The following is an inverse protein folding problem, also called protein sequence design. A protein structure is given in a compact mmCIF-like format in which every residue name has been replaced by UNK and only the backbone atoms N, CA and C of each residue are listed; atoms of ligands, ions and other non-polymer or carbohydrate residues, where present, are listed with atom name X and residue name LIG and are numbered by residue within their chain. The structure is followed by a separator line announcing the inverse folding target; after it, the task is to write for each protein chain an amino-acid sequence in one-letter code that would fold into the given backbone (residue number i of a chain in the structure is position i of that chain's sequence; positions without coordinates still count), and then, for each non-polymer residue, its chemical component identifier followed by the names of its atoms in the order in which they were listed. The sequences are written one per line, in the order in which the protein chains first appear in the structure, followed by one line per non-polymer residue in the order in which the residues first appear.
data_IF_293924854163
#
_entry.id   IF_293924854163
#
_cell.length_a   1.000
_cell.length_b   1.000
_cell.length_c   1.000
_cell.angle_alpha   90.00
_cell.angle_beta   90.00
_cell.angle_gamma   90.00
#
_symmetry.space_group_name_H-M   'P 1'
#
loop_
_entity.id
_entity.type
_entity.pdbx_description
1 polymer ?
#
# COMPACT_ATOMS: atom_id res chain seq x y z
N UNK A 1 28.31 -6.11 21.59
CA UNK A 1 27.60 -5.84 20.26
C UNK A 1 28.21 -5.80 18.96
N UNK A 2 28.34 -6.90 18.30
CA UNK A 2 28.49 -6.93 16.70
C UNK A 2 28.33 -6.17 15.61
N UNK A 3 27.05 -5.62 15.83
CA UNK A 3 26.83 -4.28 14.92
C UNK A 3 27.23 -2.66 15.43
N UNK A 4 27.89 -2.07 14.88
CA UNK A 4 28.13 -0.68 15.58
C UNK A 4 27.34 0.46 14.35
N UNK A 5 27.06 0.05 12.92
CA UNK A 5 26.38 0.94 12.21
C UNK A 5 25.65 0.42 11.36
N UNK A 6 24.58 0.42 10.76
CA UNK A 6 23.21 0.11 9.88
C UNK A 6 22.55 0.85 9.56
N UNK A 7 21.98 0.83 8.03
CA UNK A 7 20.48 1.23 7.66
C UNK A 7 19.81 0.25 7.09
N UNK A 8 18.71 0.35 7.48
CA UNK A 8 17.75 -1.18 7.23
C UNK A 8 16.53 -0.16 6.69
N UNK A 9 15.99 -1.19 5.63
CA UNK A 9 14.72 -0.99 4.90
C UNK A 9 13.04 -1.89 6.22
N UNK A 10 12.26 -0.99 6.69
CA UNK A 10 11.61 -2.07 7.02
C UNK A 10 10.55 -1.70 6.85
N UNK A 11 9.31 -2.12 7.09
CA UNK A 11 7.64 -1.11 7.58
C UNK A 11 7.24 -1.63 8.72
N UNK A 12 6.88 -0.09 9.41
CA UNK A 12 6.48 0.26 10.52
C UNK A 12 4.94 0.30 10.66
N UNK A 13 4.42 -0.76 11.16
CA UNK A 13 2.96 -1.36 11.32
C UNK A 13 2.32 -1.22 13.02
N UNK A 14 1.08 -0.64 13.18
CA UNK A 14 0.48 -0.36 14.20
C UNK A 14 0.48 -2.48 14.74
N UNK A 15 0.47 -2.62 15.80
CA UNK A 15 0.41 -3.91 16.35
C UNK A 15 -0.17 -4.22 17.48
N UNK A 16 -1.16 -4.93 17.52
CA UNK A 16 -1.87 -5.23 18.49
C UNK A 16 -0.87 -6.64 19.42
N UNK A 17 -0.18 -6.02 21.21
CA UNK A 17 0.18 -6.99 21.21
C UNK A 17 0.15 -8.26 22.37
N UNK A 18 -1.40 -7.80 22.50
CA UNK A 18 -2.03 -9.14 23.16
C UNK A 18 -2.53 -9.92 22.37
N UNK A 19 -3.31 -9.60 21.35
CA UNK A 19 -3.67 -10.28 20.67
C UNK A 19 -2.71 -10.71 19.27
N UNK A 20 -1.57 -10.39 19.35
CA UNK A 20 -0.34 -10.95 18.41
C UNK A 20 -1.07 -10.62 17.03
N UNK A 21 -1.35 -9.22 16.88
CA UNK A 21 -2.21 -8.77 15.27
C UNK A 21 -1.86 -7.70 14.97
N UNK A 22 -1.66 -7.90 13.63
CA UNK A 22 -1.96 -6.28 12.53
C UNK A 22 -2.77 -5.52 12.68
N UNK A 23 -2.94 -4.04 13.11
CA UNK A 23 -3.94 -3.02 12.54
C UNK A 23 -3.73 -2.26 11.60
N UNK A 24 -4.92 -2.20 11.30
CA UNK A 24 -5.23 -1.38 10.30
C UNK A 24 -4.08 0.09 10.19
N UNK A 25 -3.71 0.45 8.46
CA UNK A 25 -3.36 1.93 8.82
C UNK A 25 -3.64 2.71 9.19
N UNK A 26 -5.46 3.19 9.07
CA UNK A 26 -5.62 4.52 9.77
C UNK A 26 -5.24 4.10 11.28
N UNK A 27 -5.31 3.33 12.01
CA UNK A 27 -4.76 3.00 12.85
C UNK A 27 -3.82 3.71 13.33
N UNK A 28 -2.42 3.17 12.97
CA UNK A 28 -1.38 3.61 12.57
C UNK A 28 -1.54 5.38 12.72
N UNK A 29 -2.18 5.67 11.52
CA UNK A 29 -2.16 6.97 11.30
C UNK A 29 -2.95 7.55 12.66
N UNK A 30 -3.18 7.58 13.47
CA UNK A 30 -3.43 8.19 14.88
C UNK A 30 -2.16 8.72 15.62
N UNK A 31 -1.66 8.02 15.24
CA UNK A 31 0.11 8.25 16.27
C UNK A 31 0.18 9.72 16.28
N UNK A 32 0.56 10.83 17.19
CA UNK A 32 1.31 11.61 16.54
C UNK A 32 2.55 12.02 16.10
N UNK A 33 2.89 13.09 15.26
CA UNK A 33 3.70 13.05 14.26
C UNK A 33 5.28 13.59 14.87
N UNK A 34 4.77 14.89 16.04
CA UNK A 34 5.99 15.63 16.22
C UNK A 34 5.91 15.88 17.78
N UNK A 35 6.92 15.41 18.74
CA UNK A 35 7.24 15.90 20.03
C UNK A 35 6.57 15.00 20.97
N UNK A 36 6.60 13.63 20.57
CA UNK A 36 5.56 12.66 20.91
C UNK A 36 6.84 12.11 22.71
N UNK A 37 6.12 12.57 23.96
CA UNK A 37 6.03 11.68 24.78
C UNK A 37 5.93 10.21 24.78
N UNK A 38 7.03 9.45 25.27
CA UNK A 38 6.80 7.71 25.00
C UNK A 38 5.56 7.26 25.67
N UNK A 39 5.46 7.82 27.38
CA UNK A 39 4.75 7.81 27.93
C UNK A 39 3.11 8.00 27.08
N UNK A 40 2.84 8.83 26.24
CA UNK A 40 1.53 9.35 25.92
C UNK A 40 1.25 7.93 24.55
N UNK A 41 2.28 7.44 23.47
CA UNK A 41 1.90 6.38 23.25
C UNK A 41 0.79 5.23 23.46
N UNK A 42 -0.17 5.37 22.75
CA UNK A 42 -1.51 4.95 23.11
C UNK A 42 -1.58 3.56 21.50
N UNK A 43 -0.93 3.85 20.97
CA UNK A 43 -0.78 2.84 19.53
C UNK A 43 0.28 2.39 19.37
N UNK A 44 0.73 0.93 19.77
CA UNK A 44 2.15 -0.34 19.31
C UNK A 44 1.96 -0.01 18.29
N UNK A 45 2.99 -0.50 17.49
CA UNK A 45 3.81 -1.04 16.45
C UNK A 45 4.72 -1.56 16.84
N UNK A 46 5.37 -2.90 15.48
CA UNK A 46 6.02 -3.69 15.36
C UNK A 46 6.59 -2.95 13.77
N UNK A 47 7.85 -3.40 14.03
CA UNK A 47 8.69 -2.88 13.02
C UNK A 47 9.25 -4.06 12.07
N UNK A 48 8.57 -4.64 11.05
CA UNK A 48 9.22 -5.87 10.02
C UNK A 48 10.20 -5.24 9.39
N UNK A 49 11.10 -5.86 9.72
CA UNK A 49 12.74 -5.41 8.50
C UNK A 49 13.05 -6.69 7.11
N UNK A 50 12.57 -6.04 5.93
CA UNK A 50 13.10 -6.69 5.16
C UNK A 50 13.85 -6.54 4.04
N UNK A 51 14.68 -5.33 4.45
CA UNK A 51 16.63 -4.85 3.51
C UNK A 51 17.25 -4.30 4.63
N UNK A 52 18.62 -4.71 3.97
CA UNK A 52 19.97 -4.04 4.91
C UNK A 52 20.30 -3.69 3.71
N UNK A 53 20.63 -1.99 3.61
CA UNK A 53 21.53 -1.30 2.79
C UNK A 53 22.98 -0.80 3.10
N UNK A 54 22.97 -1.20 4.76
CA UNK A 54 24.53 -0.88 5.09
C UNK A 54 25.08 -1.38 6.42
N UNK A 55 25.91 -2.02 6.41
CA UNK A 55 26.40 -2.33 7.76
C UNK A 55 27.49 -2.30 8.37
N UNK A 56 28.22 -1.67 9.16
CA UNK A 56 29.50 -2.02 9.90
C UNK A 56 30.32 -1.20 8.75
N UNK A 57 30.46 0.32 8.20
CA UNK A 57 31.19 0.73 7.18
C UNK A 57 30.71 0.67 5.71
N UNK A 58 30.41 -0.61 5.53
CA UNK A 58 30.13 -1.22 3.85
C UNK A 58 28.50 -0.91 3.86
N UNK A 59 28.89 -0.43 2.42
CA UNK A 59 27.67 -0.18 1.70
C UNK A 59 27.14 -2.07 1.06
N UNK A 60 25.48 -1.94 0.81
CA UNK A 60 25.00 -3.57 0.52
C UNK A 60 24.65 -3.05 -1.09
N UNK A 61 23.98 -1.44 -1.08
CA UNK A 61 23.08 -1.98 -2.15
C UNK A 61 23.65 -2.24 -3.57
N UNK A 62 24.88 -2.45 -3.87
CA UNK A 62 25.72 -2.91 -4.98
C UNK A 62 25.59 -4.52 -5.16
N UNK A 63 24.85 -5.23 -3.72
CA UNK A 63 25.13 -6.71 -3.49
C UNK A 63 23.84 -6.71 -3.54
N UNK A 64 23.61 -8.05 -4.48
CA UNK A 64 22.17 -9.33 -3.97
C UNK A 64 21.44 -9.21 -3.28
N UNK A 65 20.27 -9.27 -3.76
CA UNK A 65 18.99 -9.42 -1.81
C UNK A 65 19.46 -10.96 -1.30
N UNK A 66 19.99 -11.92 -1.85
CA UNK A 66 20.20 -12.86 -0.79
C UNK A 66 21.61 -12.48 0.41
N UNK A 67 22.37 -12.08 -0.44
CA UNK A 67 23.61 -11.33 0.58
C UNK A 67 23.22 -10.09 1.62
N UNK A 68 22.25 -9.56 0.88
CA UNK A 68 21.51 -8.46 2.15
C UNK A 68 20.95 -8.81 3.09
N UNK A 69 20.22 -9.85 2.72
CA UNK A 69 18.91 -10.71 3.00
C UNK A 69 19.62 -11.94 4.51
N UNK A 70 20.67 -12.27 4.15
CA UNK A 70 21.81 -13.34 5.19
C UNK A 70 21.77 -11.99 6.02
N UNK A 71 22.66 -11.03 5.90
CA UNK A 71 23.45 -9.84 6.59
C UNK A 71 22.35 -8.93 7.69
N UNK A 72 21.28 -9.20 6.97
CA UNK A 72 20.06 -8.82 7.86
C UNK A 72 20.04 -9.77 8.77
N UNK A 73 19.61 -11.05 8.57
CA UNK A 73 19.35 -12.09 9.22
C UNK A 73 20.42 -12.32 10.60
N UNK A 74 21.67 -12.29 10.24
CA UNK A 74 22.85 -12.83 11.06
C UNK A 74 23.12 -11.05 12.04
N UNK A 75 22.70 -9.98 11.76
CA UNK A 75 22.72 -8.60 12.37
C UNK A 75 21.59 -8.77 13.51
N UNK A 76 20.37 -9.32 13.72
CA UNK A 76 19.62 -8.83 14.13
C UNK A 76 18.81 -10.19 14.90
N UNK A 77 18.30 -9.97 15.82
CA UNK A 77 17.12 -10.97 16.15
C UNK A 77 15.60 -10.95 16.90
N UNK A 78 14.75 -11.60 16.18
CA UNK A 78 13.49 -11.37 16.28
C UNK A 78 13.09 -11.05 17.83
N UNK A 79 12.15 -9.60 18.02
CA UNK A 79 11.32 -9.18 19.82
C UNK A 79 10.43 -9.05 18.90
N UNK A 80 9.35 -10.63 19.17
CA UNK A 80 8.06 -10.77 19.11
C UNK A 80 6.85 -9.28 19.33
N UNK A 81 6.38 -8.85 18.41
CA UNK A 81 5.51 -7.56 18.37
C UNK A 81 6.34 -6.38 18.67
N UNK A 82 7.81 -6.17 18.41
CA UNK A 82 8.62 -5.21 18.55
C UNK A 82 9.44 -4.78 17.35
N UNK A 83 10.11 -6.11 16.99
CA UNK A 83 10.85 -6.23 15.74
C UNK A 83 11.09 -7.45 15.29
N UNK A 84 10.49 -7.50 13.98
CA UNK A 84 10.59 -9.23 13.52
C UNK A 84 10.97 -8.72 11.98
N UNK A 85 11.33 -10.13 11.21
CA UNK A 85 11.47 -10.54 9.72
C UNK A 85 10.39 -10.26 9.19
N UNK A 86 10.30 -9.62 8.03
CA UNK A 86 9.19 -9.70 7.07
C UNK A 86 9.05 -11.86 6.25
N UNK A 87 8.03 -12.20 6.80
CA UNK A 87 7.64 -13.18 6.43
C UNK A 87 7.80 -12.99 5.35
N UNK A 88 8.78 -14.46 5.01
CA UNK A 88 9.23 -14.46 3.51
C UNK A 88 9.17 -16.00 2.96
N UNK A 89 9.24 -16.55 1.61
CA UNK A 89 8.88 -17.69 1.40
C UNK A 89 10.05 -17.61 0.02
N UNK A 90 11.03 -18.66 -0.44
CA UNK A 90 11.80 -18.62 -1.66
C UNK A 90 11.03 -19.81 -2.51
N UNK A 91 10.79 -19.46 -3.43
CA UNK A 91 10.08 -20.08 -4.51
C UNK A 91 9.58 -20.32 -5.87
N UNK A 92 9.59 -21.01 -6.86
CA UNK A 92 9.35 -20.99 -8.48
C UNK A 92 7.67 -21.20 -8.77
N UNK A 93 7.35 -22.09 -7.27
CA UNK A 93 5.92 -22.70 -7.43
C UNK A 93 4.93 -21.98 -7.39
N UNK A 94 3.99 -21.73 -8.41
CA UNK A 94 2.70 -21.15 -8.72
C UNK A 94 1.96 -21.10 -7.43
N UNK A 95 1.41 -23.10 -7.27
CA UNK A 95 0.91 -23.06 -6.04
C UNK A 95 1.21 -22.73 -4.66
N UNK A 96 2.36 -22.46 -4.40
CA UNK A 96 3.04 -22.19 -3.01
C UNK A 96 2.84 -20.58 -3.08
N UNK A 97 3.24 -19.86 -3.87
CA UNK A 97 3.19 -18.59 -4.33
C UNK A 97 1.42 -18.18 -4.12
N UNK A 98 0.68 -18.78 -4.66
CA UNK A 98 -0.91 -18.52 -4.03
C UNK A 98 -1.13 -18.75 -2.77
N UNK A 99 -0.69 -19.82 -2.25
CA UNK A 99 -1.28 -20.08 -0.69
C UNK A 99 -0.20 -19.22 0.00
N UNK A 100 0.57 -18.90 -0.01
CA UNK A 100 1.26 -17.81 0.30
C UNK A 100 0.87 -16.08 0.16
N UNK A 101 -0.03 -16.04 -0.96
CA UNK A 101 -0.28 -14.66 -1.01
C UNK A 101 -1.87 -14.96 0.06
N UNK A 102 -2.70 -15.92 -0.35
CA UNK A 102 -3.81 -15.96 0.99
C UNK A 102 -3.60 -15.87 2.10
N UNK A 103 -2.41 -16.67 2.64
CA UNK A 103 -2.09 -16.49 4.19
C UNK A 103 -1.40 -15.30 4.94
N UNK A 104 -0.96 -14.39 3.63
CA UNK A 104 -0.83 -13.10 3.72
C UNK A 104 -2.18 -12.33 3.89
N UNK A 105 -2.95 -12.48 3.20
CA UNK A 105 -4.17 -11.56 3.17
C UNK A 105 -5.08 -11.78 4.42
N UNK A 106 -4.73 -13.15 4.49
CA UNK A 106 -5.55 -13.54 6.17
C UNK A 106 -5.23 -12.91 6.87
N UNK A 107 -3.33 -12.32 7.56
CA UNK A 107 -3.00 -12.17 8.24
C UNK A 107 -3.16 -10.34 8.33
N UNK A 108 -3.78 -9.69 7.25
CA UNK A 108 -4.32 -8.55 7.19
C UNK A 108 -3.18 -7.80 6.33
N UNK A 109 -2.13 -8.18 5.67
CA UNK A 109 -1.36 -7.73 4.62
C UNK A 109 -2.05 -7.50 3.46
N UNK A 110 -2.01 -6.31 2.75
CA UNK A 110 -2.01 -6.27 1.39
C UNK A 110 -2.01 -7.00 0.23
N UNK A 111 -0.85 -8.02 0.14
CA UNK A 111 -0.61 -8.98 -0.80
C UNK A 111 0.93 -9.20 -0.50
N UNK A 112 1.84 -9.73 -1.53
CA UNK A 112 2.96 -10.38 -1.44
C UNK A 112 3.98 -8.65 -2.33
N UNK A 113 5.43 -8.84 -1.80
CA UNK A 113 6.06 -7.93 -2.50
C UNK A 113 7.27 -9.42 -3.21
N UNK A 114 6.82 -9.83 -4.67
CA UNK A 114 7.88 -10.50 -5.08
C UNK A 114 9.31 -9.77 -5.57
N UNK A 115 10.35 -10.57 -4.62
CA UNK A 115 11.63 -9.84 -4.96
C UNK A 115 12.53 -10.72 -5.72
N UNK A 116 13.29 -10.57 -7.31
CA UNK A 116 14.38 -11.32 -7.73
C UNK A 116 15.86 -11.38 -6.38
N UNK A 117 16.47 -12.55 -6.37
CA UNK A 117 16.95 -13.26 -5.08
C UNK A 117 18.42 -12.75 -5.51
N UNK A 118 19.14 -13.47 -6.42
CA UNK A 118 20.55 -13.45 -7.19
C UNK A 118 20.93 -13.57 -8.62
N UNK A 119 19.80 -12.86 -9.53
CA UNK A 119 20.04 -12.13 -10.85
C UNK A 119 19.59 -10.85 -10.69
N UNK A 120 20.34 -9.67 -11.17
CA UNK A 120 19.41 -8.57 -11.29
C UNK A 120 18.78 -8.11 -9.69
N UNK A 121 19.29 -8.29 -8.65
CA UNK A 121 18.71 -8.22 -7.35
C UNK A 121 19.33 -7.27 -6.58
N UNK A 122 20.46 -5.85 -7.21
CA UNK A 122 20.53 -4.62 -6.09
C UNK A 122 19.77 -3.78 -6.04
N UNK A 123 20.14 -3.08 -4.62
CA UNK A 123 18.81 -2.41 -4.46
C UNK A 123 19.10 -1.27 -5.33
N UNK A 124 18.18 -0.56 -6.01
CA UNK A 124 18.24 0.74 -6.92
C UNK A 124 17.82 1.72 -6.58
N UNK A 125 17.89 2.70 -5.66
CA UNK A 125 17.65 3.94 -5.09
C UNK A 125 16.94 4.84 -6.19
N UNK A 126 15.64 5.16 -6.55
CA UNK A 126 14.84 6.00 -7.78
C UNK A 126 14.47 5.39 -9.08
N UNK A 127 15.08 4.10 -9.31
CA UNK A 127 14.39 3.78 -10.52
C UNK A 127 13.62 2.34 -9.86
N UNK A 128 12.52 2.41 -11.10
CA UNK A 128 10.85 1.96 -10.79
C UNK A 128 11.73 0.31 -11.65
N UNK A 129 12.37 -0.33 -11.40
CA UNK A 129 12.88 -1.85 -11.90
C UNK A 129 11.51 -2.16 -11.41
N UNK A 130 12.04 -3.59 -12.37
CA UNK A 130 11.29 -5.05 -12.18
C UNK A 130 11.29 -6.05 -10.92
N UNK A 131 12.64 -5.57 -10.51
CA UNK A 131 13.13 -6.43 -9.47
C UNK A 131 11.98 -6.90 -8.31
N UNK A 132 11.28 -5.51 -8.37
CA UNK A 132 10.80 -5.72 -6.90
C UNK A 132 8.99 -5.65 -7.53
N UNK A 133 8.12 -6.54 -7.74
CA UNK A 133 6.79 -6.82 -7.74
C UNK A 133 5.86 -6.61 -6.73
N UNK A 134 4.88 -5.71 -6.72
CA UNK A 134 3.75 -6.26 -6.11
C UNK A 134 2.72 -6.95 -6.25
N UNK A 135 2.14 -8.54 -5.63
CA UNK A 135 1.42 -8.79 -6.25
C UNK A 135 0.09 -8.71 -4.99
N UNK A 136 -1.05 -8.07 -5.40
CA UNK A 136 -2.09 -7.50 -4.41
C UNK A 136 -3.51 -8.47 -5.02
N UNK A 137 -4.34 -8.64 -3.76
CA UNK A 137 -5.36 -9.59 -4.14
C UNK A 137 -6.14 -8.71 -5.10
N UNK A 138 -6.40 -7.45 -5.39
CA UNK A 138 -7.09 -6.56 -5.80
C UNK A 138 -6.82 -6.26 -7.27
N UNK A 139 -5.47 -7.25 -7.76
CA UNK A 139 -4.96 -7.29 -8.94
C UNK A 139 -5.55 -8.70 -9.56
N UNK A 140 -6.37 -9.67 -8.72
CA UNK A 140 -7.34 -10.62 -9.25
C UNK A 140 -8.35 -10.05 -9.50
N UNK A 141 -9.06 -10.47 -10.92
CA UNK A 141 -10.20 -10.20 -11.81
C UNK A 141 -11.79 -10.64 -10.80
N UNK A 142 -11.92 -11.52 -10.26
CA UNK A 142 -12.71 -12.52 -9.28
C UNK A 142 -12.53 -11.67 -8.02
N UNK A 143 -11.88 -11.41 -6.71
CA UNK A 143 -11.73 -10.87 -5.29
C UNK A 143 -11.41 -9.99 -4.96
N UNK A 144 -11.29 -8.46 -5.75
CA UNK A 144 -11.37 -7.29 -4.82
C UNK A 144 -13.24 -7.00 -4.89
N UNK A 145 -13.60 -5.60 -3.77
CA UNK A 145 -14.42 -5.14 -3.89
C UNK A 145 -14.72 -4.65 -4.75
N UNK A 146 -15.91 -5.02 -6.22
CA UNK A 146 -16.58 -3.75 -6.45
C UNK A 146 -18.08 -3.24 -6.31
N UNK A 147 -18.12 -2.20 -6.14
CA UNK A 147 -19.70 -1.23 -6.01
C UNK A 147 -19.78 -0.49 -7.16
N UNK A 148 -21.42 -0.73 -8.04
CA UNK A 148 -22.15 0.48 -8.78
C UNK A 148 -22.34 1.67 -7.95
N UNK A 149 -20.97 2.56 -8.50
CA UNK A 149 -21.96 4.09 -7.77
C UNK A 149 -22.27 5.06 -8.89
N UNK A 150 -22.92 5.98 -8.49
CA UNK A 150 -23.75 6.98 -9.68
C UNK A 150 -22.74 8.65 -8.92
N UNK A 151 -22.06 8.93 -10.40
CA UNK A 151 -21.75 10.17 -10.75
C UNK A 151 -22.57 11.47 -10.11
N UNK A 152 -22.48 11.65 -9.19
CA UNK A 152 -23.39 13.24 -8.51
C UNK A 152 -22.39 14.80 -9.07
N UNK A 153 -21.36 14.64 -9.30
CA UNK A 153 -20.38 16.00 -9.68
C UNK A 153 -19.47 15.55 -10.41
N UNK A 154 -18.93 16.41 -10.76
CA UNK A 154 -17.64 16.52 -11.40
C UNK A 154 -16.95 17.82 -11.35
N UNK A 155 -15.62 17.13 -11.79
CA UNK A 155 -14.09 18.30 -11.25
C UNK A 155 -13.58 18.62 -12.55
N UNK A 156 -13.36 19.97 -13.42
CA UNK A 156 -12.37 20.28 -14.18
C UNK A 156 -10.99 19.53 -14.07
N UNK A 157 -10.38 18.88 -14.92
CA UNK A 157 -9.33 18.49 -15.20
C UNK A 157 -8.07 19.56 -15.38
N UNK A 158 -7.19 19.37 -14.75
CA UNK A 158 -5.67 20.31 -14.45
C UNK A 158 -4.69 19.48 -15.40
N UNK A 159 -3.61 20.11 -15.66
CA UNK A 159 -2.55 19.88 -16.71
C UNK A 159 -2.96 19.25 -17.99
N UNK A 160 -2.54 17.63 -18.49
CA UNK A 160 -2.60 17.18 -19.56
C UNK A 160 -4.34 17.24 -19.48
N UNK A 161 -5.12 16.77 -18.29
CA UNK A 161 -6.71 16.78 -18.62
C UNK A 161 -7.36 18.65 -18.73
N UNK A 162 -6.55 19.32 -18.99
CA UNK A 162 -7.44 20.57 -19.06
C UNK A 162 -8.39 20.41 -20.32
N UNK A 163 -9.87 20.78 -20.25
CA UNK A 163 -10.58 21.04 -21.45
C UNK A 163 -11.65 19.94 -21.04
N UNK A 164 -11.27 18.38 -19.59
CA UNK A 164 -12.33 17.60 -19.47
C UNK A 164 -12.82 17.69 -18.48
N UNK A 165 -13.54 16.87 -18.02
CA UNK A 165 -13.60 16.45 -16.52
C UNK A 165 -12.94 15.32 -15.79
N UNK A 166 -11.20 16.27 -14.93
CA UNK A 166 -10.63 15.39 -14.82
C UNK A 166 -10.87 14.37 -13.63
N UNK A 167 -12.17 14.17 -12.10
CA UNK A 167 -12.24 13.46 -11.70
C UNK A 167 -13.98 13.82 -11.46
N UNK A 168 -14.22 12.51 -10.91
CA UNK A 168 -15.99 12.68 -10.41
C UNK A 168 -16.25 12.54 -9.03
N UNK A 169 -17.26 12.80 -8.52
CA UNK A 169 -17.83 12.53 -6.98
C UNK A 169 -18.93 11.73 -7.14
N UNK A 170 -18.64 10.32 -6.80
CA UNK A 170 -19.40 9.12 -6.72
C UNK A 170 -20.16 9.18 -5.60
N UNK A 171 -21.15 8.60 -5.81
CA UNK A 171 -22.72 8.58 -4.30
C UNK A 171 -22.81 6.90 -4.24
N UNK A 172 -23.57 6.27 -3.26
CA UNK A 172 -24.48 5.19 -3.08
C UNK A 172 -25.63 5.74 -3.33
N UNK A 173 -26.62 4.92 -3.18
CA UNK A 173 -27.92 5.21 -2.94
C UNK A 173 -28.72 4.49 -1.66
N UNK A 174 -28.91 5.54 -0.98
CA UNK A 174 -29.11 4.86 0.56
C UNK A 174 -31.48 4.98 0.36
N UNK A 175 -31.32 3.54 0.21
CA UNK A 175 -32.73 2.97 0.17
C UNK A 175 -33.83 3.57 1.34
N UNK A 176 -33.24 3.39 2.21
CA UNK A 176 -33.97 4.22 3.69
C UNK A 176 -34.29 5.84 3.25
N UNK A 177 -33.61 6.47 3.12
CA UNK A 177 -33.64 8.02 2.83
C UNK A 177 -34.06 8.81 1.66
N UNK A 178 -34.35 7.29 0.72
CA UNK A 178 -34.12 7.84 -0.56
C UNK A 178 -33.08 8.53 -1.46
N UNK A 179 -32.08 9.08 -0.47
CA UNK A 179 -31.12 9.64 -1.14
C UNK A 179 -29.39 9.46 -1.49
N UNK A 180 -29.07 10.20 -2.07
CA UNK A 180 -27.43 9.40 -2.42
C UNK A 180 -26.28 10.50 -2.23
N UNK A 181 -25.57 9.15 -1.10
CA UNK A 181 -24.85 9.65 -0.39
C UNK A 181 -23.07 9.52 -1.15
N UNK A 182 -22.04 10.67 -1.37
CA UNK A 182 -21.37 10.94 -1.52
C UNK A 182 -20.52 10.03 -0.95
N UNK A 183 -19.75 8.87 -1.12
CA UNK A 183 -18.80 7.86 -0.40
C UNK A 183 -17.33 8.35 -1.35
N UNK A 184 -17.14 8.82 -2.35
CA UNK A 184 -15.79 9.12 -3.36
C UNK A 184 -15.63 9.90 -4.24
N UNK A 185 -14.40 10.19 -4.68
CA UNK A 185 -13.89 10.60 -5.71
C UNK A 185 -12.66 10.20 -6.57
N UNK A 186 -13.28 9.99 -7.79
CA UNK A 186 -12.45 9.12 -8.74
C UNK A 186 -11.88 9.88 -9.84
N UNK A 187 -11.05 9.59 -9.89
CA UNK A 187 -9.47 10.62 -11.41
C UNK A 187 -8.34 9.35 -12.01
N UNK A 188 -8.95 8.34 -11.92
CA UNK A 188 -7.90 7.15 -12.30
C UNK A 188 -9.30 6.10 -12.90
N UNK A 189 -8.58 5.53 -13.67
CA UNK A 189 -8.76 4.21 -14.53
C UNK A 189 -9.95 4.33 -15.73
N UNK A 190 -9.40 5.83 -15.78
CA UNK A 190 -10.25 6.10 -17.30
C UNK A 190 -9.30 6.16 -18.52
N UNK A 191 -9.36 5.37 -19.90
CA UNK A 191 -8.51 5.93 -20.99
C UNK A 191 -9.63 7.56 -21.38
N UNK A 192 -8.32 8.31 -22.12
CA UNK A 192 -8.52 9.19 -22.43
C UNK A 192 -9.49 9.33 -22.79
N UNK A 193 -10.12 8.48 -24.37
CA UNK A 193 -11.25 8.29 -24.69
C UNK A 193 -12.49 8.15 -24.09
N UNK A 194 -12.35 7.84 -23.04
CA UNK A 194 -13.71 7.78 -21.65
C UNK A 194 -13.97 8.62 -21.57
N UNK A 195 -12.59 9.57 -20.71
CA UNK A 195 -13.00 10.94 -19.64
C UNK A 195 -13.37 11.63 -21.14
N UNK A 196 -13.17 12.22 -22.47
CA UNK A 196 -13.47 12.53 -23.10
C UNK A 196 -15.35 12.57 -23.50
N UNK A 197 -15.54 11.33 -23.77
CA UNK A 197 -17.14 10.80 -24.14
C UNK A 197 -17.79 10.97 -23.22
N UNK A 198 -17.28 10.65 -21.37
CA UNK A 198 -18.02 10.72 -20.14
C UNK A 198 -17.98 12.29 -20.27
N UNK A 199 -17.57 13.25 -20.12
CA UNK A 199 -16.93 14.66 -19.93
C UNK A 199 -18.46 15.54 -21.27
N UNK A 200 -18.24 14.82 -21.84
CA UNK A 200 -19.35 15.37 -22.98
C UNK A 200 -20.22 15.29 -22.96
N UNK A 201 -20.53 13.71 -22.92
CA UNK A 201 -22.13 13.39 -22.24
C UNK A 201 -22.53 14.10 -20.90
N UNK A 202 -22.33 14.02 -19.74
CA UNK A 202 -22.10 14.67 -18.64
C UNK A 202 -22.29 16.13 -18.80
N UNK A 203 -21.68 16.77 -19.06
CA UNK A 203 -21.71 18.46 -19.54
C UNK A 203 -23.13 18.81 -19.83
N UNK A 204 -24.07 18.04 -20.70
CA UNK A 204 -25.53 18.50 -20.55
C UNK A 204 -26.41 17.91 -19.85
N UNK A 205 -26.07 17.66 -18.31
CA UNK A 205 -26.62 17.17 -16.78
C UNK A 205 -26.11 17.63 -16.05
N UNK A 206 -25.21 18.83 -16.04
CA UNK A 206 -24.88 19.89 -15.34
C UNK A 206 -26.01 21.02 -14.49
N UNK A 207 -26.46 20.91 -13.38
CA UNK A 207 -27.04 21.96 -12.20
C UNK A 207 -26.40 23.09 -11.75
N UNK A 208 -27.19 23.89 -11.56
CA UNK A 208 -26.77 25.31 -11.33
C UNK A 208 -26.43 24.97 -9.69
N UNK A 209 -27.26 24.34 -9.49
CA UNK A 209 -26.78 24.49 -7.94
C UNK A 209 -26.74 23.02 -7.28
N UNK A 210 -25.93 22.69 -6.27
CA UNK A 210 -25.51 21.22 -5.44
C UNK A 210 -27.28 20.75 -5.09
N UNK A 211 -27.54 19.41 -5.22
CA UNK A 211 -28.82 19.58 -4.23
C UNK A 211 -28.52 18.75 -2.59
N UNK A 212 -29.37 19.80 -2.45
CA UNK A 212 -28.97 19.86 -0.49
C UNK A 212 -29.37 18.55 0.41
N UNK A 213 -29.23 17.03 -0.30
CA UNK A 213 -29.44 15.98 0.01
C UNK A 213 -28.31 15.64 1.17
#
# INVERSE_FOLDING_TARGET
PSVKSFILDCEVVAFDREKKKILPFQILSTRARKNVNVNDIKVGVCIFAFDMLYLNGQQLIQENLNIRREKLYESFEEDPGYFQFATALTSSDIEEIQKFLDASVDIGCEGLIIKTLNSDATYEPAKRSNNWLKLKKDYMDSIGDSVDLVPIAAFHGRGKRTGVFGAFLLACYDVDKEEYQSICKIGTGFSEAVLEERSTSLRSKVIATPKQY
#
